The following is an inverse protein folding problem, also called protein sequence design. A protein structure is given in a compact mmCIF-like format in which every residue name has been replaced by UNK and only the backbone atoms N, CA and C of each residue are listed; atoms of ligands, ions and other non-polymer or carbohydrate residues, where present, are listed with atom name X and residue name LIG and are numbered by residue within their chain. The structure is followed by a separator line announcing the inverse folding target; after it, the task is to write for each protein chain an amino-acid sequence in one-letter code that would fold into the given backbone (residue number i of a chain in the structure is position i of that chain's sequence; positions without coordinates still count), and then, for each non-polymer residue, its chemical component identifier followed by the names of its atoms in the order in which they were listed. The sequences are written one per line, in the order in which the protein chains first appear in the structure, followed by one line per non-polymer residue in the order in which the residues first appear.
data_IF_179972548164
#
_entry.id   IF_179972548164
#
_cell.length_a   1.000
_cell.length_b   1.000
_cell.length_c   1.000
_cell.angle_alpha   90.00
_cell.angle_beta   90.00
_cell.angle_gamma   90.00
#
_symmetry.space_group_name_H-M   'P 1'
#
loop_
_entity.id
_entity.type
_entity.pdbx_description
1 polymer ?
#
# COMPACT_ATOMS: atom_id res chain seq x y z
N UNK A 1 1.01 -30.89 7.50
CA UNK A 1 0.24 -30.57 6.33
C UNK A 1 -0.11 -29.72 5.80
N UNK A 2 0.15 -29.62 4.49
CA UNK A 2 0.49 -28.24 3.09
C UNK A 2 -0.85 -28.57 2.32
N UNK A 3 -1.45 -27.99 2.36
CA UNK A 3 -2.44 -28.16 1.95
C UNK A 3 -2.15 -27.18 0.41
N UNK A 4 -1.65 -28.01 -0.48
CA UNK A 4 -1.82 -27.15 -1.94
C UNK A 4 -2.95 -26.51 -2.58
N UNK A 5 -3.15 -25.43 -2.81
CA UNK A 5 -4.35 -25.27 -3.94
C UNK A 5 -3.67 -25.38 -4.98
N UNK A 6 -3.94 -26.02 -5.47
CA UNK A 6 -4.14 -26.70 -7.01
C UNK A 6 -4.98 -25.76 -7.78
N UNK A 7 -4.83 -24.57 -8.28
CA UNK A 7 -5.75 -24.45 -9.34
C UNK A 7 -5.30 -24.62 -10.65
N UNK A 8 -6.01 -25.25 -11.15
CA UNK A 8 -5.65 -25.77 -12.30
C UNK A 8 -5.81 -24.67 -13.57
N UNK A 9 -4.49 -24.44 -13.64
CA UNK A 9 -3.85 -23.34 -14.85
C UNK A 9 -4.06 -24.10 -15.93
N UNK A 10 -5.77 -24.17 -16.66
CA UNK A 10 -5.86 -24.90 -17.86
C UNK A 10 -5.43 -23.98 -19.01
N UNK A 11 -4.37 -23.76 -19.33
CA UNK A 11 -3.79 -23.35 -20.72
C UNK A 11 -4.46 -23.68 -21.58
N UNK A 12 -5.60 -23.96 -22.04
CA UNK A 12 -6.28 -24.17 -23.30
C UNK A 12 -6.81 -23.38 -23.98
N UNK A 13 -6.41 -21.99 -24.32
CA UNK A 13 -7.12 -21.26 -24.85
C UNK A 13 -6.61 -20.95 -26.37
N UNK A 14 -6.55 -22.00 -27.17
CA UNK A 14 -6.26 -21.42 -29.05
C UNK A 14 -7.21 -19.97 -28.90
N UNK A 15 -6.29 -19.55 -29.29
CA UNK A 15 -6.88 -17.91 -30.04
C UNK A 15 -7.26 -18.04 -31.47
N UNK A 16 -8.65 -18.71 -31.78
CA UNK A 16 -8.76 -19.11 -33.11
C UNK A 16 -9.06 -17.60 -33.97
N UNK A 17 -8.12 -16.92 -34.54
CA UNK A 17 -9.08 -15.95 -35.53
C UNK A 17 -8.85 -14.22 -35.08
N UNK A 18 -7.53 -13.71 -35.48
CA UNK A 18 -7.69 -12.06 -35.11
C UNK A 18 -8.44 -11.76 -36.04
N UNK A 19 -9.29 -10.92 -35.33
CA UNK A 19 -10.42 -10.06 -36.40
C UNK A 19 -9.55 -8.61 -36.34
N UNK A 20 -9.65 -7.54 -37.33
CA UNK A 20 -9.47 -6.59 -37.26
C UNK A 20 -9.95 -5.33 -37.28
N UNK A 21 -9.59 -4.31 -36.70
CA UNK A 21 -10.12 -3.02 -36.74
C UNK A 21 -10.33 -2.43 -37.49
N UNK A 22 -12.03 -2.30 -38.31
CA UNK A 22 -12.21 -1.62 -39.25
C UNK A 22 -12.10 -0.02 -38.49
N UNK A 23 -11.73 1.17 -39.42
CA UNK A 23 -11.94 2.37 -39.60
C UNK A 23 -12.14 3.00 -37.80
N UNK A 24 -11.80 3.89 -37.38
CA UNK A 24 -11.95 4.66 -36.49
C UNK A 24 -12.97 5.09 -35.85
N UNK A 25 -13.67 5.18 -36.88
CA UNK A 25 -15.18 6.04 -36.63
C UNK A 25 -16.19 4.85 -36.88
N UNK A 26 -16.04 3.45 -36.87
CA UNK A 26 -17.16 2.33 -36.57
C UNK A 26 -15.83 1.16 -36.41
N UNK A 27 -16.19 0.84 -35.24
CA UNK A 27 -16.16 -0.30 -34.32
C UNK A 27 -16.50 -1.48 -34.65
N UNK A 28 -16.32 -1.90 -36.25
CA UNK A 28 -16.43 -2.93 -36.87
C UNK A 28 -15.64 -4.17 -36.99
N UNK A 29 -15.75 -5.02 -35.34
CA UNK A 29 -14.57 -6.27 -36.12
C UNK A 29 -14.88 -7.33 -36.96
N UNK A 30 -13.83 -7.17 -38.05
CA UNK A 30 -14.81 -8.29 -38.96
C UNK A 30 -13.23 -9.21 -39.05
N UNK A 31 -13.67 -10.47 -39.14
CA UNK A 31 -13.00 -12.13 -38.84
C UNK A 31 -12.57 -12.55 -40.33
N UNK A 32 -11.11 -12.59 -40.33
CA UNK A 32 -10.52 -13.19 -41.83
C UNK A 32 -11.14 -13.86 -42.48
N UNK A 33 -12.27 -14.86 -41.67
CA UNK A 33 -13.08 -15.82 -42.69
C UNK A 33 -14.27 -15.98 -42.28
N UNK A 34 -14.79 -14.64 -42.83
CA UNK A 34 -16.29 -13.89 -42.44
C UNK A 34 -17.19 -13.98 -42.02
N UNK A 35 -16.25 -14.67 -40.53
CA UNK A 35 -17.08 -14.92 -39.59
C UNK A 35 -17.54 -13.52 -38.84
N UNK A 36 -19.03 -14.11 -37.92
CA UNK A 36 -18.97 -12.97 -36.94
C UNK A 36 -17.71 -12.57 -35.69
N UNK A 37 -17.51 -11.78 -35.59
CA UNK A 37 -17.01 -11.46 -34.47
C UNK A 37 -17.41 -11.88 -33.18
N UNK A 38 -16.69 -12.90 -32.21
CA UNK A 38 -17.54 -13.20 -30.94
C UNK A 38 -16.65 -12.46 -29.57
N UNK A 39 -17.51 -11.43 -29.89
CA UNK A 39 -16.74 -10.56 -28.78
C UNK A 39 -17.27 -11.41 -27.13
N UNK A 40 -16.06 -12.17 -26.76
CA UNK A 40 -15.86 -12.58 -25.21
C UNK A 40 -15.58 -11.61 -24.25
N UNK A 41 -16.81 -11.12 -23.55
CA UNK A 41 -16.49 -10.12 -22.75
C UNK A 41 -15.66 -10.92 -21.27
N UNK A 42 -14.44 -10.72 -20.72
CA UNK A 42 -13.66 -11.04 -20.11
C UNK A 42 -14.30 -10.27 -18.69
N UNK A 43 -14.93 -11.20 -17.94
CA UNK A 43 -15.20 -10.88 -16.16
C UNK A 43 -14.08 -11.06 -15.34
N UNK A 44 -13.79 -9.85 -15.01
CA UNK A 44 -12.90 -9.97 -13.59
C UNK A 44 -13.65 -10.06 -12.48
N UNK A 45 -12.85 -11.27 -11.58
CA UNK A 45 -13.72 -11.70 -10.88
C UNK A 45 -12.87 -11.64 -9.03
N UNK A 46 -11.55 -10.79 -9.34
CA UNK A 46 -11.58 -9.77 -8.11
C UNK A 46 -9.62 -9.22 -9.10
N UNK A 47 -9.06 -9.06 -7.97
CA UNK A 47 -7.93 -8.06 -8.23
C UNK A 47 -6.71 -8.34 -7.10
N UNK A 48 -5.54 -9.00 -7.56
CA UNK A 48 -4.72 -9.29 -6.56
C UNK A 48 -3.36 -8.03 -6.49
N UNK A 49 -3.43 -7.34 -5.41
CA UNK A 49 -3.01 -6.15 -4.95
C UNK A 49 -3.60 -5.17 -4.31
N UNK A 50 -3.00 -3.86 -4.87
CA UNK A 50 -1.57 -3.19 -5.29
C UNK A 50 -0.91 -3.65 -3.23
N UNK A 51 0.90 -3.32 -3.72
CA UNK A 51 1.63 -3.29 -2.67
C UNK A 51 1.37 -2.35 -2.07
N UNK A 52 1.38 -0.90 -2.65
CA UNK A 52 1.32 0.16 -1.85
C UNK A 52 -0.05 0.45 -1.23
N UNK A 53 0.28 0.88 -0.05
CA UNK A 53 -0.81 0.99 0.51
C UNK A 53 -1.60 2.59 -0.30
N UNK A 54 -1.16 3.29 -0.60
CA UNK A 54 -1.98 4.34 -1.18
C UNK A 54 -2.35 4.13 -2.25
N UNK A 55 -1.48 3.21 -3.52
CA UNK A 55 -2.65 2.77 -4.98
C UNK A 55 -3.66 1.63 -3.81
N UNK A 56 -3.61 1.19 -2.97
CA UNK A 56 -4.61 -0.36 -2.88
C UNK A 56 -5.72 0.56 -2.50
N UNK A 57 -5.50 1.82 -1.74
CA UNK A 57 -6.71 2.20 -1.29
C UNK A 57 -7.63 3.34 -2.46
N UNK A 58 -6.53 3.92 -3.73
CA UNK A 58 -7.51 4.02 -4.74
C UNK A 58 -7.73 3.08 -5.87
N UNK A 59 -7.24 1.71 -5.50
CA UNK A 59 -8.28 1.11 -6.44
C UNK A 59 -9.50 0.54 -5.88
N UNK A 60 -9.24 0.01 -4.48
CA UNK A 60 -10.24 -0.42 -3.38
C UNK A 60 -11.40 0.52 -3.58
N UNK A 61 -11.43 2.44 -3.89
CA UNK A 61 -12.41 3.32 -3.88
C UNK A 61 -13.12 2.98 -5.10
N UNK A 62 -12.32 2.52 -6.11
CA UNK A 62 -12.94 2.19 -7.61
C UNK A 62 -13.62 0.96 -7.67
N UNK A 63 -13.17 0.19 -7.21
CA UNK A 63 -13.62 -1.52 -7.12
C UNK A 63 -14.78 -2.17 -6.46
N UNK A 64 -14.63 -1.24 -5.25
CA UNK A 64 -16.12 -1.10 -4.84
C UNK A 64 -17.42 -0.73 -5.38
N UNK A 65 -16.99 0.20 -6.57
CA UNK A 65 -18.24 0.82 -7.36
C UNK A 65 -18.69 -0.49 -8.22
N UNK A 66 -18.16 -1.59 -8.42
CA UNK A 66 -18.46 -2.58 -9.19
C UNK A 66 -18.62 -4.26 -8.38
N UNK A 67 -18.39 -4.01 -7.15
CA UNK A 67 -18.47 -4.71 -6.28
C UNK A 67 -17.22 -5.98 -6.84
N UNK A 68 -16.45 -5.64 -6.93
CA UNK A 68 -15.25 -6.73 -7.19
C UNK A 68 -14.21 -6.42 -5.98
N UNK A 69 -14.42 -7.87 -4.99
CA UNK A 69 -13.05 -8.19 -4.44
C UNK A 69 -11.79 -7.81 -4.70
N UNK A 70 -10.87 -7.21 -3.60
CA UNK A 70 -9.62 -6.86 -3.95
C UNK A 70 -8.69 -7.58 -3.03
N UNK A 71 -7.64 -8.09 -2.64
CA UNK A 71 -7.00 -8.80 -2.09
C UNK A 71 -5.67 -8.25 -2.19
N UNK A 72 -5.06 -7.48 -1.18
CA UNK A 72 -4.01 -7.31 -1.12
C UNK A 72 -2.77 -7.99 0.01
N UNK A 73 -1.26 -8.09 -0.89
CA UNK A 73 -0.14 -9.26 -0.35
C UNK A 73 0.89 -8.29 0.61
N UNK A 74 0.40 -6.80 0.71
CA UNK A 74 1.43 -5.98 0.86
C UNK A 74 1.07 -4.56 1.52
N UNK A 75 -0.41 -4.34 1.69
CA UNK A 75 -0.88 -2.84 2.00
C UNK A 75 -0.97 -3.23 3.29
N UNK A 76 -0.77 -2.21 4.26
CA UNK A 76 -0.49 -2.45 5.33
C UNK A 76 -1.42 -1.47 6.56
N UNK A 77 -1.71 -0.30 5.54
CA UNK A 77 -2.30 1.03 6.24
C UNK A 77 -3.32 0.43 7.04
N UNK A 78 -3.86 1.05 8.54
CA UNK A 78 -4.81 1.17 9.14
C UNK A 78 -6.12 1.70 8.66
N UNK A 79 -5.96 2.92 7.80
CA UNK A 79 -7.66 3.32 7.31
C UNK A 79 -7.87 2.02 6.15
N UNK A 80 -7.10 1.14 5.64
CA UNK A 80 -7.81 -0.23 4.86
C UNK A 80 -8.52 -1.29 5.49
N UNK A 81 -8.40 -1.09 7.36
CA UNK A 81 -9.50 -2.05 7.79
C UNK A 81 -10.66 -1.52 7.94
N UNK A 82 -11.21 -0.23 7.96
CA UNK A 82 -12.40 0.11 8.08
C UNK A 82 -13.03 -0.53 6.97
N UNK A 83 -14.07 -1.31 7.26
CA UNK A 83 -14.75 -2.01 6.48
C UNK A 83 -16.14 -1.05 5.77
N UNK A 84 -16.46 -0.40 6.59
CA UNK A 84 -17.85 0.39 6.16
C UNK A 84 -16.87 1.32 4.81
N UNK A 85 -15.92 1.50 4.87
CA UNK A 85 -15.40 2.33 3.52
C UNK A 85 -15.06 1.33 2.31
N UNK A 86 -14.25 -0.07 2.96
CA UNK A 86 -13.17 -0.61 2.12
C UNK A 86 -14.25 -1.95 2.56
N UNK A 87 -15.15 -1.98 2.40
CA UNK A 87 -16.44 -3.22 2.32
C UNK A 87 -15.68 -4.78 1.52
N UNK A 88 -14.81 -4.36 -0.02
CA UNK A 88 -14.59 -5.54 -0.70
C UNK A 88 -13.17 -5.68 -0.61
N UNK A 89 -12.72 -4.81 0.52
CA UNK A 89 -10.67 -4.61 0.14
C UNK A 89 -10.32 -6.22 1.50
N UNK A 90 -9.53 -7.02 1.28
CA UNK A 90 -9.02 -7.49 1.94
C UNK A 90 -7.43 -7.66 1.66
N UNK A 91 -6.79 -8.45 2.67
CA UNK A 91 -5.46 -8.17 2.64
C UNK A 91 -4.97 -9.67 3.65
N UNK A 92 -3.55 -9.91 3.19
CA UNK A 92 -3.19 -11.29 4.11
C UNK A 92 -2.03 -10.95 5.16
N UNK A 93 -1.55 -10.03 4.87
CA UNK A 93 -0.82 -8.82 6.28
C UNK A 93 -1.76 -8.05 6.76
N UNK A 94 -1.11 -8.08 8.51
CA UNK A 94 -1.47 -7.44 9.70
C UNK A 94 -2.01 -6.28 9.43
N UNK A 95 -2.27 -5.37 10.13
CA UNK A 95 -2.33 -3.32 10.05
C UNK A 95 -0.95 -3.09 11.14
N UNK A 96 -0.87 -1.67 10.21
CA UNK A 96 0.49 -1.37 11.03
C UNK A 96 0.21 -0.72 12.61
N UNK A 97 -1.25 -0.81 13.00
CA UNK A 97 -1.90 -0.74 14.71
C UNK A 97 -0.96 -1.87 15.19
N UNK A 98 -1.00 -3.30 14.64
CA UNK A 98 -0.36 -4.01 15.00
C UNK A 98 1.61 -3.99 15.49
N UNK A 99 1.61 -3.04 14.63
CA UNK A 99 3.02 -2.98 14.25
C UNK A 99 3.17 -1.51 15.63
N UNK A 100 2.72 -0.52 15.56
CA UNK A 100 2.85 0.02 16.54
C UNK A 100 2.53 -0.21 17.80
N UNK A 101 1.76 -0.98 18.46
CA UNK A 101 1.38 -1.63 19.55
C UNK A 101 3.32 -2.72 20.03
N UNK A 102 3.57 -3.17 19.14
CA UNK A 102 4.70 -3.83 19.01
C UNK A 102 6.18 -2.63 19.47
N UNK A 103 6.23 -2.01 18.49
CA UNK A 103 7.19 -0.49 18.93
C UNK A 103 6.76 0.27 19.84
N UNK A 104 5.63 0.25 20.41
CA UNK A 104 5.58 1.02 21.94
C UNK A 104 6.03 0.31 23.04
N UNK A 105 5.79 -1.26 22.95
CA UNK A 105 6.39 -2.29 23.70
C UNK A 105 7.30 -2.03 23.69
N UNK A 106 8.01 -2.40 22.63
CA UNK A 106 9.84 -2.51 22.73
C UNK A 106 10.35 -0.76 23.30
N UNK A 107 9.95 0.19 23.21
CA UNK A 107 9.92 1.62 23.54
C UNK A 107 9.55 1.68 25.33
N UNK A 108 8.98 0.82 25.61
CA UNK A 108 8.40 0.57 27.21
C UNK A 108 9.80 -0.51 27.79
N UNK A 109 9.95 -1.64 27.12
CA UNK A 109 10.84 -2.69 27.39
C UNK A 109 12.68 -1.85 27.52
N UNK A 110 12.72 -0.82 26.28
CA UNK A 110 13.74 0.11 26.41
C UNK A 110 14.08 1.73 27.70
N UNK A 111 12.69 1.40 28.41
CA UNK A 111 12.22 2.80 29.11
C UNK A 111 12.77 4.40 28.98
N UNK A 112 12.27 4.45 27.29
CA UNK A 112 12.21 5.22 26.78
C UNK A 112 11.25 6.24 27.08
N UNK A 113 11.32 7.22 27.20
CA UNK A 113 9.99 8.55 27.69
C UNK A 113 10.36 9.32 26.80
N UNK A 114 10.90 10.00 26.07
CA UNK A 114 11.46 10.55 25.42
C UNK A 114 12.03 10.34 23.88
N UNK A 115 11.25 10.02 23.02
CA UNK A 115 11.46 9.81 21.46
C UNK A 115 11.69 10.88 20.59
N UNK A 116 12.08 11.04 18.95
CA UNK A 116 11.88 11.77 18.52
C UNK A 116 11.63 10.11 17.38
N UNK A 117 10.64 10.91 16.56
CA UNK A 117 10.01 9.97 15.23
C UNK A 117 9.73 10.66 14.20
N UNK A 118 10.35 10.11 13.00
CA UNK A 118 10.57 10.26 11.49
C UNK A 118 9.40 9.32 10.57
N UNK A 119 8.43 9.92 9.58
CA UNK A 119 7.13 9.30 9.29
C UNK A 119 6.87 9.43 7.93
N UNK A 120 6.88 8.62 6.73
CA UNK A 120 6.53 9.08 5.26
C UNK A 120 5.32 10.21 5.10
N UNK A 121 5.67 10.88 4.23
CA UNK A 121 4.58 12.50 4.33
C UNK A 121 3.62 11.72 2.97
N UNK A 122 2.81 10.66 3.58
CA UNK A 122 1.88 10.12 2.76
C UNK A 122 0.60 9.89 3.35
N UNK A 123 -0.59 9.21 3.19
CA UNK A 123 -1.87 9.10 4.08
C UNK A 123 -1.14 7.75 4.76
N UNK A 124 -0.69 7.38 3.76
CA UNK A 124 -0.44 5.82 4.64
C UNK A 124 0.70 6.52 6.31
N UNK A 125 1.69 6.82 5.78
CA UNK A 125 2.59 7.51 6.57
C UNK A 125 2.17 8.35 7.84
N UNK A 126 0.66 9.33 7.54
CA UNK A 126 0.40 9.74 8.41
C UNK A 126 -0.76 9.21 9.54
N UNK A 127 -1.55 7.88 8.60
CA UNK A 127 -1.91 7.10 9.38
C UNK A 127 -1.68 6.38 10.55
N UNK A 128 -0.34 5.60 9.94
CA UNK A 128 0.38 4.99 10.78
C UNK A 128 0.82 5.80 11.61
N UNK A 129 1.21 7.36 11.57
CA UNK A 129 1.77 8.06 12.73
C UNK A 129 0.70 8.70 13.95
N UNK A 130 -0.29 8.62 13.35
CA UNK A 130 -1.53 8.71 14.02
C UNK A 130 -1.77 7.70 14.99
N UNK A 131 -1.54 6.36 14.42
CA UNK A 131 -2.27 5.22 15.22
C UNK A 131 -0.80 4.93 16.16
N UNK A 132 0.32 5.55 15.63
CA UNK A 132 1.55 5.60 16.93
C UNK A 132 1.41 6.42 17.82
N UNK A 133 0.86 7.76 17.76
CA UNK A 133 0.87 8.53 18.41
C UNK A 133 -0.02 8.71 20.05
N UNK A 134 -1.25 8.22 19.35
CA UNK A 134 -2.01 8.15 20.17
C UNK A 134 -1.46 6.76 21.46
N UNK A 135 -0.97 5.70 20.51
CA UNK A 135 -0.61 4.94 21.73
C UNK A 135 0.50 5.10 22.56
N UNK A 136 1.56 5.96 22.21
CA UNK A 136 2.53 6.94 23.04
C UNK A 136 1.72 7.86 24.09
N UNK A 137 0.87 8.63 23.52
CA UNK A 137 0.37 9.07 24.55
C UNK A 137 -0.18 8.44 25.53
N UNK A 138 -0.96 7.33 25.45
CA UNK A 138 -1.37 6.55 26.14
C UNK A 138 -0.50 5.41 27.10
N UNK A 139 0.88 5.83 26.74
CA UNK A 139 1.57 5.01 27.86
C UNK A 139 2.75 5.64 28.08
N UNK A 140 2.58 7.20 28.24
CA UNK A 140 3.15 7.95 29.27
C UNK A 140 4.46 8.41 28.48
N UNK A 141 4.41 8.41 26.78
CA UNK A 141 5.85 8.52 25.97
C UNK A 141 5.85 9.88 25.55
N UNK A 142 6.73 10.56 25.59
CA UNK A 142 6.41 12.20 25.16
C UNK A 142 7.22 11.94 23.89
N UNK A 143 6.63 12.77 22.50
CA UNK A 143 7.53 12.93 21.43
C UNK A 143 8.12 14.43 21.59
N UNK A 144 9.42 14.07 21.59
CA UNK A 144 10.54 15.30 21.42
C UNK A 144 10.68 16.32 19.94
N UNK A 145 10.52 15.40 18.92
CA UNK A 145 10.70 15.89 17.33
C UNK A 145 9.76 15.03 16.75
N UNK A 146 8.68 15.90 15.53
CA UNK A 146 8.05 14.88 14.45
C UNK A 146 8.18 15.29 13.51
N UNK A 147 9.23 14.23 12.55
CA UNK A 147 9.36 15.42 11.06
C UNK A 147 8.53 14.23 9.85
N UNK A 148 8.45 15.08 8.81
CA UNK A 148 7.87 14.45 8.00
C UNK A 148 9.03 13.88 6.64
N UNK A 149 8.84 12.82 6.32
CA UNK A 149 10.00 12.90 4.91
C UNK A 149 9.01 12.77 4.11
N UNK A 150 9.42 14.17 3.14
CA UNK A 150 8.89 13.54 1.71
C UNK A 150 9.34 12.45 1.08
N UNK A 151 8.13 11.78 0.07
CA UNK A 151 8.55 10.95 -0.84
C UNK A 151 8.72 11.54 -2.18
N UNK A 152 10.02 11.64 -2.34
CA UNK A 152 10.62 12.73 -3.24
C UNK A 152 10.64 11.60 -4.61
N UNK A 153 10.49 12.78 -5.89
CA UNK A 153 10.31 12.39 -7.03
C UNK A 153 11.75 12.45 -7.69
N UNK A 154 13.05 12.21 -7.28
CA UNK A 154 14.26 12.49 -7.91
C UNK A 154 14.75 13.99 -7.43
N UNK A 155 14.35 14.84 -6.45
CA UNK A 155 14.69 16.24 -6.11
C UNK A 155 15.01 17.06 -5.07
N UNK A 156 14.97 15.93 -3.93
CA UNK A 156 15.29 16.07 -2.42
C UNK A 156 16.87 16.23 -2.52
N UNK A 157 16.95 17.20 -2.70
CA UNK A 157 18.42 17.63 -2.13
C UNK A 157 19.09 17.42 -1.16
N UNK A 158 20.04 16.98 -0.91
CA UNK A 158 20.75 16.26 0.51
C UNK A 158 21.31 16.90 1.51
N UNK A 159 20.81 18.20 1.40
CA UNK A 159 20.79 19.11 2.67
C UNK A 159 19.03 19.33 3.22
N UNK A 160 17.99 18.63 2.30
CA UNK A 160 16.92 18.38 3.40
C UNK A 160 16.62 17.33 4.11
N UNK A 161 18.05 16.12 3.85
CA UNK A 161 17.80 15.14 4.62
C UNK A 161 18.87 15.96 5.80
N UNK A 162 19.77 16.06 5.30
CA UNK A 162 21.05 17.33 6.16
C UNK A 162 20.14 17.71 7.53
N UNK A 163 18.83 18.77 6.96
CA UNK A 163 18.14 19.52 8.17
C UNK A 163 17.57 18.90 8.52
N UNK A 164 16.95 17.91 8.50
CA UNK A 164 16.07 16.70 9.53
C UNK A 164 17.17 15.74 10.40
N UNK A 165 18.21 15.87 10.27
CA UNK A 165 19.10 15.20 11.00
C UNK A 165 19.80 16.58 11.94
N UNK A 166 19.83 17.38 11.42
CA UNK A 166 19.99 18.40 12.48
C UNK A 166 19.23 19.05 13.47
N UNK A 167 17.76 19.08 12.62
CA UNK A 167 16.75 19.08 13.77
C UNK A 167 17.06 17.85 14.49
N UNK A 168 17.09 16.50 14.24
CA UNK A 168 16.80 15.40 15.39
C UNK A 168 18.22 15.78 16.65
N UNK A 169 19.36 16.17 16.20
CA UNK A 169 20.57 16.66 16.99
C UNK A 169 20.20 17.81 18.18
N UNK A 170 19.06 18.48 17.90
CA UNK A 170 19.12 19.72 18.61
C UNK A 170 18.47 19.08 19.76
N UNK A 171 17.82 17.72 20.30
CA UNK A 171 17.36 17.31 20.91
C UNK A 171 18.04 15.53 21.53
N UNK A 172 19.40 15.97 22.28
CA UNK A 172 20.09 14.88 22.54
C UNK A 172 19.48 14.21 23.49
N UNK A 173 18.38 14.45 24.29
CA UNK A 173 17.71 13.89 25.13
C UNK A 173 16.82 12.68 24.76
N UNK A 174 16.77 12.72 23.68
CA UNK A 174 15.53 12.01 22.90
C UNK A 174 16.35 10.95 22.87
N UNK A 175 16.05 9.60 23.61
CA UNK A 175 17.01 8.54 23.46
C UNK A 175 16.40 7.05 22.39
N UNK A 176 15.28 7.23 21.55
CA UNK A 176 15.22 6.35 20.49
C UNK A 176 14.48 7.29 19.03
N UNK A 177 15.36 7.13 18.09
CA UNK A 177 14.99 7.53 16.74
C UNK A 177 14.15 6.93 16.28
N UNK A 178 12.45 6.72 16.22
CA UNK A 178 11.85 6.01 15.26
C UNK A 178 12.14 6.07 13.81
N UNK A 179 12.86 5.03 13.24
CA UNK A 179 12.31 5.29 11.80
C UNK A 179 11.71 4.21 11.29
N UNK A 180 10.22 4.86 11.19
CA UNK A 180 9.09 4.15 9.83
C UNK A 180 9.56 4.21 8.33
N UNK A 181 10.50 3.45 7.77
CA UNK A 181 10.67 3.47 6.75
C UNK A 181 10.25 1.54 5.96
N UNK A 182 8.61 2.04 5.65
CA UNK A 182 8.48 1.26 4.38
C UNK A 182 8.95 1.08 3.06
N UNK A 183 9.67 1.13 2.92
CA UNK A 183 10.75 1.10 1.86
C UNK A 183 9.92 0.67 0.42
N UNK A 184 9.00 1.35 -0.33
CA UNK A 184 8.39 0.62 -1.37
C UNK A 184 9.17 0.29 -2.41
N UNK A 185 9.69 -0.96 -2.35
CA UNK A 185 10.58 -1.83 -3.54
C UNK A 185 10.18 -1.26 -4.43
N UNK A 186 10.66 -0.27 -5.15
CA UNK A 186 10.95 -0.18 -6.60
C UNK A 186 11.99 -1.35 -6.86
N UNK A 187 11.34 -2.28 -7.42
CA UNK A 187 12.39 -3.06 -8.40
C UNK A 187 13.09 -2.61 -9.20
N UNK A 188 14.28 -2.23 -8.94
CA UNK A 188 15.24 -1.97 -9.56
C UNK A 188 15.37 -2.51 -10.72
N UNK A 189 14.29 -2.23 -12.23
CA UNK A 189 15.81 -3.09 -13.40
C UNK A 189 16.39 -2.19 -13.90
#
# INVERSE_FOLDING_TARGET
MQHSFNVPFNQSHETPNCCSIGNIDDFTYRCTDGSSPAIRHKRISGVLGAASSVTSIQVANLLKLFKIPQVSFFSTSPELSNKQRFEYFLRTVPSDTNQADAMVQIIQELNWKYISILYEESNYGIQAFTVLEELLSKNDICIAIKERLTKDSGVADDSYYDSIVQKLMTKPNARGKIFRFFMEIKQLR
#
